data_IF_061253059250
#
_entry.id   IF_061253059250
#
_cell.length_a   1.000
_cell.length_b   1.000
_cell.length_c   1.000
_cell.angle_alpha   90.00
_cell.angle_beta   90.00
_cell.angle_gamma   90.00
#
_symmetry.space_group_name_H-M   'P 1'
#
loop_
_entity.id
_entity.type
_entity.pdbx_description
1 polymer ?
#
# COMPACT_ATOMS: atom_id res chain seq x y z
N UNK A 1 -52.88 -42.27 20.50
CA UNK A 1 -53.13 -40.83 20.08
C UNK A 1 -51.82 -40.66 20.59
N UNK A 2 -50.81 -40.18 18.90
CA UNK A 2 -49.46 -39.78 18.89
C UNK A 2 -49.18 -38.40 18.63
N UNK A 3 -49.01 -37.36 19.32
CA UNK A 3 -48.94 -36.22 18.97
C UNK A 3 -47.48 -35.71 18.02
N UNK A 4 -47.60 -35.24 16.87
CA UNK A 4 -46.31 -35.27 15.47
C UNK A 4 -45.91 -34.22 16.15
N UNK A 5 -44.79 -33.94 16.92
CA UNK A 5 -44.31 -32.89 17.59
C UNK A 5 -43.24 -32.18 15.60
N UNK A 6 -44.00 -31.01 15.61
CA UNK A 6 -43.61 -30.13 14.20
C UNK A 6 -41.74 -29.69 14.72
N UNK A 7 -41.64 -30.16 14.15
CA UNK A 7 -39.75 -29.95 13.69
C UNK A 7 -39.85 -28.33 13.18
N UNK A 8 -39.73 -26.99 13.88
CA UNK A 8 -39.50 -26.36 13.04
C UNK A 8 -37.93 -26.00 12.70
N UNK A 9 -38.02 -26.07 11.04
CA UNK A 9 -36.66 -25.70 10.46
C UNK A 9 -36.65 -23.87 10.78
N UNK A 10 -35.72 -23.92 11.84
CA UNK A 10 -35.17 -22.39 12.02
C UNK A 10 -33.96 -22.37 10.41
N UNK A 11 -34.59 -21.69 9.30
CA UNK A 11 -33.91 -21.45 8.06
C UNK A 11 -32.59 -20.55 8.49
N UNK A 12 -31.47 -20.50 9.05
CA UNK A 12 -30.29 -20.03 9.26
C UNK A 12 -30.17 -19.51 7.66
N UNK A 13 -29.94 -17.64 7.43
CA UNK A 13 -29.51 -17.50 6.81
C UNK A 13 -28.08 -17.45 6.89
N UNK A 14 -27.62 -18.17 6.00
CA UNK A 14 -26.48 -18.39 5.22
C UNK A 14 -26.05 -17.19 4.58
N UNK A 15 -24.95 -16.03 5.56
CA UNK A 15 -24.52 -15.01 4.97
C UNK A 15 -23.39 -15.78 3.82
N UNK A 16 -24.04 -15.26 2.56
CA UNK A 16 -22.99 -15.48 1.66
C UNK A 16 -21.74 -14.85 2.31
N UNK A 17 -20.59 -14.89 2.58
CA UNK A 17 -19.77 -14.17 2.58
C UNK A 17 -18.82 -14.58 1.87
N UNK A 18 -18.65 -13.10 0.17
CA UNK A 18 -17.44 -13.24 -0.83
C UNK A 18 -16.19 -13.38 -0.36
N UNK A 19 -14.92 -14.19 -0.71
CA UNK A 19 -13.94 -13.35 0.29
C UNK A 19 -13.06 -13.25 -1.54
N UNK A 20 -12.59 -12.06 -1.66
CA UNK A 20 -11.01 -11.89 -2.64
C UNK A 20 -9.95 -11.65 -1.84
N UNK A 21 -8.90 -11.67 -3.33
CA UNK A 21 -7.09 -11.23 -2.41
C UNK A 21 -6.67 -10.14 -3.60
N UNK A 22 -6.57 -9.05 -3.02
CA UNK A 22 -5.71 -7.95 -3.53
C UNK A 22 -4.39 -8.11 -3.35
N UNK A 23 -3.49 -7.67 -4.36
CA UNK A 23 -2.06 -7.88 -4.27
C UNK A 23 -1.57 -6.49 -5.09
N UNK A 24 -0.62 -5.48 -3.69
CA UNK A 24 -0.65 -4.19 -4.60
C UNK A 24 0.89 -4.56 -4.57
N UNK A 25 2.27 -3.43 -4.66
CA UNK A 25 3.23 -3.41 -4.61
C UNK A 25 3.59 -1.73 -4.98
N UNK A 26 4.99 -1.33 -3.87
CA UNK A 26 5.11 -0.17 -4.32
C UNK A 26 6.88 0.13 -3.59
N UNK A 27 7.25 1.43 -2.85
CA UNK A 27 8.27 1.04 -2.27
C UNK A 27 8.75 2.75 -1.84
N UNK A 28 9.95 2.43 -1.05
CA UNK A 28 10.52 3.63 -0.02
C UNK A 28 11.49 4.01 -1.01
N UNK A 29 11.46 5.47 -2.28
CA UNK A 29 12.61 6.21 -2.45
C UNK A 29 13.25 6.79 -1.69
N UNK A 30 14.78 6.48 -1.84
CA UNK A 30 16.03 7.39 -1.37
C UNK A 30 17.04 7.82 -2.18
N UNK A 31 17.34 8.62 -1.66
CA UNK A 31 18.43 9.85 -1.99
C UNK A 31 19.63 9.45 -1.24
N UNK A 32 20.96 9.84 -1.49
CA UNK A 32 21.89 10.57 -0.28
C UNK A 32 22.07 11.72 -1.06
N UNK A 33 22.07 12.84 -0.27
CA UNK A 33 21.87 14.14 -0.27
C UNK A 33 23.60 14.67 -0.20
N UNK A 34 24.33 16.06 -0.75
CA UNK A 34 25.55 15.88 -0.91
C UNK A 34 26.18 16.53 0.68
N UNK A 35 25.22 16.25 1.38
CA UNK A 35 26.35 16.12 3.02
C UNK A 35 26.18 14.71 3.64
N UNK A 36 25.92 13.72 2.96
CA UNK A 36 25.52 12.29 3.59
C UNK A 36 24.60 12.06 3.92
N UNK A 37 23.46 13.19 3.83
CA UNK A 37 22.24 12.39 4.64
C UNK A 37 21.29 12.45 4.25
N UNK A 38 20.32 10.83 3.86
CA UNK A 38 19.50 10.44 3.31
C UNK A 38 17.74 11.14 3.29
N UNK A 39 17.33 11.49 2.29
CA UNK A 39 15.98 11.46 1.88
C UNK A 39 15.38 10.66 1.76
N UNK A 40 14.20 10.61 1.99
CA UNK A 40 12.97 9.33 1.35
C UNK A 40 12.17 10.05 1.09
N UNK A 41 11.01 9.42 0.28
CA UNK A 41 9.69 10.06 -0.34
C UNK A 41 8.45 9.39 0.33
N UNK A 42 7.37 10.10 0.45
CA UNK A 42 5.93 10.15 1.12
C UNK A 42 5.10 10.77 0.13
N UNK A 43 4.47 10.46 -0.41
CA UNK A 43 3.07 10.76 -1.12
C UNK A 43 1.56 11.12 -0.12
N UNK A 44 1.02 12.04 -0.69
CA UNK A 44 -0.19 12.49 0.15
C UNK A 44 -1.53 12.52 -1.33
N UNK A 45 -2.15 11.03 -1.13
CA UNK A 45 -3.30 10.58 -2.14
C UNK A 45 -4.24 11.76 -2.67
N UNK A 46 -4.59 11.88 -3.47
CA UNK A 46 -5.40 12.88 -3.80
C UNK A 46 -6.85 12.83 -2.93
N UNK A 47 -7.22 13.92 -2.74
CA UNK A 47 -7.99 14.14 -1.73
C UNK A 47 -7.88 13.65 -0.86
N UNK A 48 -7.15 13.53 -0.02
CA UNK A 48 -6.89 12.92 1.45
C UNK A 48 -5.81 13.48 2.48
N UNK A 49 -5.61 13.19 3.44
CA UNK A 49 -4.72 13.87 4.79
C UNK A 49 -3.80 12.95 5.36
N UNK A 50 -3.51 11.59 4.77
CA UNK A 50 -2.60 10.77 4.69
C UNK A 50 -1.64 10.92 4.00
N UNK A 51 -0.19 10.24 4.61
CA UNK A 51 1.06 10.32 4.07
C UNK A 51 1.39 8.92 3.62
N UNK A 52 1.88 8.66 2.79
CA UNK A 52 2.14 6.95 2.46
C UNK A 52 3.05 6.43 1.70
N UNK A 53 3.83 5.82 1.86
CA UNK A 53 4.34 5.32 0.69
C UNK A 53 4.08 5.28 -0.72
N UNK A 54 3.84 5.26 -1.81
CA UNK A 54 3.73 5.13 -3.32
C UNK A 54 3.32 3.43 -3.50
N UNK A 55 2.48 3.23 -3.91
CA UNK A 55 2.02 1.92 -3.61
C UNK A 55 0.46 2.08 -4.87
N UNK A 56 0.43 0.69 -5.75
CA UNK A 56 -1.32 0.44 -6.46
C UNK A 56 -0.86 -0.90 -6.70
N UNK A 57 -2.21 -1.38 -7.35
CA UNK A 57 -2.19 -2.88 -7.31
C UNK A 57 -1.49 -3.03 -8.88
N UNK A 58 -1.15 -4.25 -8.52
CA UNK A 58 -0.81 -5.18 -9.97
C UNK A 58 -1.74 -5.30 -10.95
N UNK A 59 -0.92 -4.73 -12.39
CA UNK A 59 -1.45 -5.10 -13.71
C UNK A 59 -1.34 -6.47 -14.42
N UNK A 60 -2.09 -6.58 -15.03
CA UNK A 60 -2.43 -8.25 -15.86
C UNK A 60 -1.35 -8.57 -15.88
N UNK A 61 -0.14 -9.77 -15.83
CA UNK A 61 1.35 -9.82 -16.59
C UNK A 61 2.51 -9.20 -15.49
N UNK A 62 2.38 -9.11 -14.86
CA UNK A 62 3.61 -7.74 -14.15
C UNK A 62 3.65 -8.71 -12.69
N UNK A 63 4.75 -8.79 -12.33
CA UNK A 63 5.61 -9.10 -11.16
C UNK A 63 5.41 -8.10 -10.32
N UNK A 64 5.81 -8.30 -8.90
CA UNK A 64 5.34 -7.24 -7.92
C UNK A 64 6.52 -6.15 -7.84
N UNK A 65 8.05 -6.88 -8.46
CA UNK A 65 8.89 -5.64 -9.05
C UNK A 65 8.80 -4.49 -9.62
N UNK A 66 7.88 -5.47 -10.87
CA UNK A 66 7.43 -4.23 -12.40
C UNK A 66 6.41 -3.47 -11.71
N UNK A 67 5.33 -4.16 -11.07
CA UNK A 67 4.57 -3.03 -10.39
C UNK A 67 5.00 -2.10 -9.47
N UNK A 68 5.70 -2.67 -8.57
CA UNK A 68 6.65 -1.46 -7.78
C UNK A 68 7.18 0.01 -8.59
N UNK A 69 7.89 -0.93 -9.15
CA UNK A 69 8.40 0.67 -10.20
C UNK A 69 7.66 1.81 -10.70
N UNK A 70 6.72 0.31 -11.70
CA UNK A 70 5.74 1.44 -12.08
C UNK A 70 4.42 2.36 -11.56
N UNK A 71 4.15 2.03 -10.42
CA UNK A 71 3.45 2.74 -9.40
C UNK A 71 4.33 3.62 -8.66
N UNK A 72 5.93 3.49 -8.63
CA UNK A 72 6.69 4.45 -7.84
C UNK A 72 6.67 5.62 -8.72
N UNK A 73 6.86 5.29 -10.11
CA UNK A 73 6.98 6.52 -11.34
C UNK A 73 5.96 7.06 -11.45
N UNK A 74 4.85 6.95 -11.52
CA UNK A 74 3.51 7.13 -11.57
C UNK A 74 2.93 8.35 -10.86
N UNK A 75 2.90 7.66 -9.43
CA UNK A 75 2.74 8.13 -8.16
C UNK A 75 3.20 9.65 -7.71
N UNK A 76 4.63 9.24 -8.13
CA UNK A 76 6.05 9.97 -7.77
C UNK A 76 6.48 11.12 -9.04
N UNK A 77 6.74 10.92 -9.82
CA UNK A 77 7.48 11.09 -11.46
C UNK A 77 8.31 10.98 -11.14
N UNK A 78 8.73 10.45 -10.55
CA UNK A 78 10.04 9.73 -10.34
C UNK A 78 11.10 8.29 -10.86
N UNK A 79 12.18 8.18 -11.23
CA UNK A 79 12.56 7.33 -11.29
C UNK A 79 13.75 5.88 -10.51
N UNK A 80 13.21 5.11 -10.82
CA UNK A 80 14.84 4.43 -9.69
C UNK A 80 14.98 3.28 -10.40
N UNK A 81 16.52 2.78 -10.07
CA UNK A 81 17.49 2.37 -10.25
C UNK A 81 17.00 0.48 -9.94
N UNK A 82 18.28 -0.08 -9.16
CA UNK A 82 18.03 -1.37 -8.57
C UNK A 82 16.92 -1.15 -7.16
N UNK A 83 16.13 -2.63 -7.15
CA UNK A 83 15.08 -2.37 -6.25
C UNK A 83 15.60 -3.63 -5.36
N UNK A 84 15.47 -3.58 -4.57
CA UNK A 84 15.21 -4.87 -3.30
C UNK A 84 14.07 -4.77 -2.70
N UNK A 85 14.08 -6.03 -2.17
CA UNK A 85 12.62 -6.38 -1.38
C UNK A 85 12.77 -5.50 0.29
N UNK A 86 12.17 -4.68 0.92
CA UNK A 86 12.14 -4.02 2.15
C UNK A 86 11.14 -5.01 2.98
N UNK A 87 10.00 -5.82 2.38
CA UNK A 87 8.76 -6.01 3.64
C UNK A 87 7.74 -5.68 2.87
N UNK A 88 6.45 -6.68 3.75
CA UNK A 88 5.07 -7.01 3.16
C UNK A 88 4.62 -6.21 3.99
N UNK A 89 2.82 -5.76 3.85
CA UNK A 89 1.93 -5.36 4.58
C UNK A 89 0.77 -6.18 4.17
N UNK A 90 0.38 -7.13 5.20
CA UNK A 90 -0.98 -7.61 5.06
C UNK A 90 -1.92 -6.86 6.11
N UNK A 91 -3.27 -6.69 5.29
CA UNK A 91 -4.61 -6.31 5.87
C UNK A 91 -5.92 -6.86 6.08
N UNK A 92 -6.68 -6.98 6.26
CA UNK A 92 -8.33 -7.48 6.11
C UNK A 92 -9.12 -6.65 6.35
N UNK A 93 -9.73 -6.07 4.96
CA UNK A 93 -11.35 -5.65 5.01
C UNK A 93 -12.36 -5.44 4.45
N UNK A 94 -13.34 -5.10 4.78
CA UNK A 94 -14.79 -5.53 4.14
C UNK A 94 -15.21 -4.32 3.24
N UNK A 95 -16.06 -4.71 2.05
CA UNK A 95 -16.38 -3.81 1.10
C UNK A 95 -18.43 -4.61 1.17
N UNK A 96 -18.93 -3.65 1.45
CA UNK A 96 -20.32 -3.78 1.08
C UNK A 96 -20.46 -3.42 -1.02
N UNK A 97 -21.64 -4.02 -1.38
CA UNK A 97 -21.91 -3.67 -2.98
C UNK A 97 -22.93 -2.51 -2.22
N UNK A 98 -22.73 -1.82 -3.80
CA UNK A 98 -24.12 -0.50 -3.63
C UNK A 98 -25.54 -0.97 -3.61
N UNK A 99 -26.00 -2.05 -3.34
CA UNK A 99 -27.16 -3.15 -3.10
C UNK A 99 -27.34 -3.68 -1.77
N UNK A 100 -26.55 -3.27 -1.08
CA UNK A 100 -26.14 -3.71 0.34
C UNK A 100 -26.59 -5.01 0.53
N UNK A 101 -26.66 -5.76 -0.41
CA UNK A 101 -26.76 -7.32 -0.71
C UNK A 101 -25.38 -8.31 -0.21
N UNK A 102 -24.65 -7.84 -0.40
CA UNK A 102 -23.51 -8.94 -0.41
C UNK A 102 -22.06 -8.28 0.60
N UNK A 103 -21.52 -8.82 1.35
CA UNK A 103 -20.45 -8.51 2.01
C UNK A 103 -19.37 -8.69 1.16
N UNK A 104 -18.48 -8.32 0.57
CA UNK A 104 -17.23 -9.23 0.52
C UNK A 104 -16.02 -8.83 1.45
N UNK A 105 -14.89 -10.01 1.49
CA UNK A 105 -13.78 -9.96 2.79
C UNK A 105 -12.99 -9.70 1.82
N UNK A 106 -11.79 -8.44 2.09
CA UNK A 106 -10.74 -8.35 1.17
C UNK A 106 -9.32 -8.46 1.67
N UNK A 107 -8.75 -9.51 1.14
CA UNK A 107 -7.29 -9.77 1.59
C UNK A 107 -6.36 -9.01 1.01
N UNK A 108 -6.22 -7.75 1.80
CA UNK A 108 -4.63 -7.56 0.77
C UNK A 108 -3.62 -7.51 1.40
N UNK A 109 -2.44 -7.74 0.63
CA UNK A 109 -1.29 -7.76 0.62
C UNK A 109 -0.13 -6.63 -0.57
N UNK A 110 0.78 -6.04 0.69
CA UNK A 110 1.59 -5.21 -0.44
C UNK A 110 2.71 -5.05 -0.15
N UNK A 111 3.35 -5.44 -1.63
CA UNK A 111 4.81 -5.59 -1.35
C UNK A 111 5.54 -4.66 -1.46
N UNK A 112 6.56 -4.19 -0.61
CA UNK A 112 7.46 -2.25 -0.74
C UNK A 112 9.18 -3.28 -0.79
N UNK A 113 9.48 -2.38 -1.99
CA UNK A 113 11.07 -2.43 -2.40
C UNK A 113 11.44 -0.79 -1.38
N UNK A 114 12.97 -1.05 -1.75
CA UNK A 114 13.86 0.12 -1.37
C UNK A 114 14.31 -0.47 -2.61
N UNK A 115 14.06 1.51 -3.07
CA UNK A 115 14.54 1.80 -4.21
C UNK A 115 15.01 3.41 -4.41
N UNK A 116 16.59 3.00 -5.20
CA UNK A 116 17.06 3.94 -5.18
C UNK A 116 16.79 5.26 -6.51
N UNK A 117 16.79 6.56 -6.00
CA UNK A 117 16.38 7.49 -6.85
C UNK A 117 17.28 7.80 -8.40
N UNK A 118 17.20 7.73 -9.56
CA UNK A 118 18.22 7.62 -10.83
C UNK A 118 17.83 9.39 -11.30
N UNK A 119 16.11 9.51 -11.28
CA UNK A 119 16.03 11.12 -11.78
C UNK A 119 14.18 11.27 -11.90
N UNK A 120 13.73 12.05 -12.64
CA UNK A 120 12.33 11.94 -13.25
C UNK A 120 12.21 13.95 -12.11
N UNK A 121 10.71 13.88 -12.00
CA UNK A 121 10.67 15.28 -11.59
C UNK A 121 9.59 15.05 -10.47
N UNK A 122 8.94 15.44 -9.21
CA UNK A 122 8.10 15.20 -8.27
C UNK A 122 7.15 15.86 -9.15
N UNK A 123 7.09 16.75 -9.77
CA UNK A 123 5.84 17.51 -10.84
C UNK A 123 5.23 16.55 -11.99
N UNK A 124 6.16 15.97 -12.22
CA UNK A 124 5.45 15.04 -13.21
C UNK A 124 4.94 13.80 -12.27
N UNK A 125 4.34 13.83 -11.27
CA UNK A 125 3.47 12.73 -10.58
C UNK A 125 1.85 12.97 -11.11
N UNK A 126 1.34 11.58 -10.96
CA UNK A 126 -0.17 11.56 -11.55
C UNK A 126 -1.11 12.18 -10.74
N UNK A 127 -2.53 12.25 -11.35
CA UNK A 127 -3.86 12.85 -11.03
C UNK A 127 -4.32 11.85 -9.53
N UNK A 128 -3.66 10.77 -9.50
CA UNK A 128 -4.19 9.98 -8.12
C UNK A 128 -3.21 10.64 -6.62
N UNK A 129 -2.34 11.64 -6.69
CA UNK A 129 -1.01 12.29 -5.93
C UNK A 129 -1.32 13.37 -5.84
N UNK A 130 -1.97 14.58 -4.61
CA UNK A 130 -1.51 15.83 -4.92
C UNK A 130 -0.69 16.46 -4.12
N UNK A 131 0.09 15.52 -3.50
CA UNK A 131 1.48 15.81 -3.18
C UNK A 131 2.87 14.93 -3.14
N UNK A 132 3.75 15.34 -3.71
CA UNK A 132 4.69 14.17 -2.86
C UNK A 132 5.91 15.25 -2.53
N UNK A 133 6.73 14.24 -1.19
CA UNK A 133 7.83 15.04 -0.48
C UNK A 133 8.95 14.37 -0.04
N UNK A 134 9.78 14.92 -0.41
CA UNK A 134 11.11 14.72 0.02
C UNK A 134 11.34 14.89 1.73
N UNK A 135 11.89 14.02 2.38
CA UNK A 135 11.72 13.94 3.94
C UNK A 135 13.22 13.35 4.34
N UNK A 136 13.52 13.74 5.38
CA UNK A 136 14.07 13.44 6.12
C UNK A 136 13.74 12.06 6.90
N UNK A 137 14.45 11.18 7.13
CA UNK A 137 14.18 9.84 8.03
C UNK A 137 13.45 10.53 9.24
N UNK A 138 13.42 11.23 10.16
CA UNK A 138 13.27 11.34 11.81
C UNK A 138 11.79 12.25 10.60
N UNK A 139 11.60 13.35 10.01
CA UNK A 139 10.47 14.01 9.26
C UNK A 139 9.42 12.84 8.68
N UNK A 140 9.98 11.94 7.98
CA UNK A 140 9.21 10.61 7.12
C UNK A 140 8.40 9.69 8.37
N UNK A 141 9.25 8.99 9.42
CA UNK A 141 8.46 8.54 10.57
C UNK A 141 7.62 9.61 11.49
N UNK A 142 7.78 10.47 11.43
CA UNK A 142 6.68 11.40 11.83
C UNK A 142 5.35 11.72 11.55
N UNK A 143 5.40 11.78 10.20
CA UNK A 143 4.87 12.19 9.08
C UNK A 143 3.99 10.93 8.57
N UNK A 144 3.89 9.67 8.47
CA UNK A 144 3.79 8.61 7.68
C UNK A 144 2.68 8.41 8.68
N UNK A 145 1.27 8.12 8.10
CA UNK A 145 0.31 8.11 8.77
C UNK A 145 -0.06 6.63 9.64
N UNK A 146 0.42 5.34 8.49
CA UNK A 146 0.20 3.77 9.47
C UNK A 146 1.51 3.68 10.11
N UNK A 147 1.41 3.13 11.16
CA UNK A 147 2.51 2.59 12.05
C UNK A 147 2.83 1.18 11.16
N UNK A 148 2.42 0.42 10.41
CA UNK A 148 3.31 -0.52 9.39
C UNK A 148 4.13 0.16 8.58
N UNK A 149 3.47 1.20 8.39
CA UNK A 149 4.51 1.82 7.21
C UNK A 149 5.75 2.77 8.02
N UNK A 150 5.53 2.84 9.24
CA UNK A 150 6.52 3.25 9.90
C UNK A 150 7.66 2.31 10.39
N UNK A 151 7.20 1.13 10.67
CA UNK A 151 8.18 0.39 11.20
C UNK A 151 9.09 0.21 9.57
N UNK A 152 8.29 -0.06 8.47
CA UNK A 152 9.18 -0.15 7.19
C UNK A 152 9.91 0.92 7.21
N UNK A 153 9.81 1.92 7.01
CA UNK A 153 10.68 3.40 7.20
C UNK A 153 12.02 2.96 8.00
N UNK A 154 11.59 2.59 8.88
CA UNK A 154 12.87 2.52 10.14
C UNK A 154 13.78 1.52 9.84
N UNK A 155 13.06 0.25 9.21
CA UNK A 155 13.97 -0.89 8.91
C UNK A 155 14.56 -0.32 7.35
N UNK A 156 14.08 0.52 6.74
CA UNK A 156 14.75 1.03 5.48
C UNK A 156 15.98 1.97 5.82
N UNK A 157 15.79 2.57 7.16
CA UNK A 157 17.38 3.33 7.72
C UNK A 157 18.19 2.36 8.09
N UNK A 158 17.79 1.44 8.80
CA UNK A 158 19.11 0.02 9.42
C UNK A 158 19.34 -0.09 7.86
N UNK A 159 18.69 -0.82 7.10
CA UNK A 159 19.56 -1.45 5.99
C UNK A 159 20.21 0.04 5.28
N UNK A 160 19.85 1.18 5.04
CA UNK A 160 20.67 2.20 4.57
C UNK A 160 21.93 2.84 5.85
N UNK A 161 22.16 2.56 6.73
CA UNK A 161 22.92 2.14 7.98
C UNK A 161 22.80 4.24 8.09
N UNK A 162 21.99 4.53 8.02
CA UNK A 162 21.37 5.94 8.17
C UNK A 162 20.60 6.22 9.56
#
# INVERSE_FOLDING_TARGET
>A
MARARSKSKRGGSETNIKSRREVSAGGLIWRRRSDGSISVVLVRPAGRSTWVLPKGHLEEGETVAQAATREAREETGLTVGEIEPLGEISYVYSSRERNGAALTRIFKRVHFFLMEHTGGDTSAHDSETDEVAWLSFDEALTRATHPSEQELIAKARAMLGA
#
